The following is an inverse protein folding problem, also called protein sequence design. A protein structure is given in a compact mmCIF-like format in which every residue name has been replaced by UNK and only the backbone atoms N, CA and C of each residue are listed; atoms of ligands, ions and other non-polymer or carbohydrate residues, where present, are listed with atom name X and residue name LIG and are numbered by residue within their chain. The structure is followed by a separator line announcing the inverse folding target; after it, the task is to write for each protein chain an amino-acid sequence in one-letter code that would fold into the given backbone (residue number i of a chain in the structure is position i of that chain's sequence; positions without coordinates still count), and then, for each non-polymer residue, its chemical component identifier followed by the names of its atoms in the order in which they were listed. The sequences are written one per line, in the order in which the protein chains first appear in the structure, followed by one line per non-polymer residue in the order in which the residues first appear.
data_IF_070685932837
#
_entry.id   IF_070685932837
#
_cell.length_a   1.000
_cell.length_b   1.000
_cell.length_c   1.000
_cell.angle_alpha   90.00
_cell.angle_beta   90.00
_cell.angle_gamma   90.00
#
_symmetry.space_group_name_H-M   'P 1'
#
loop_
_entity.id
_entity.type
_entity.pdbx_description
1 polymer ?
#
# COMPACT_ATOMS: atom_id res chain seq x y z
N UNK A 1 8.69 -7.42 -3.09
CA UNK A 1 9.86 -7.92 -4.70
C UNK A 1 9.60 -7.00 -5.75
N UNK A 2 8.54 -6.34 -6.03
CA UNK A 2 8.14 -5.10 -7.27
C UNK A 2 8.98 -3.69 -6.69
N UNK A 3 9.01 -3.40 -5.49
CA UNK A 3 9.34 -2.20 -4.81
C UNK A 3 10.66 -2.16 -5.70
N UNK A 4 11.29 -3.37 -4.60
CA UNK A 4 12.54 -3.88 -4.64
C UNK A 4 13.10 -3.33 -5.77
N UNK A 5 12.52 -4.14 -6.57
CA UNK A 5 13.08 -4.52 -8.43
C UNK A 5 13.51 -3.38 -9.24
N UNK A 6 11.73 -2.21 -8.70
CA UNK A 6 12.26 -0.76 -9.32
C UNK A 6 13.28 0.08 -8.82
N UNK A 7 13.62 0.00 -7.57
CA UNK A 7 14.66 0.83 -7.14
C UNK A 7 16.58 -0.10 -7.84
N UNK A 8 16.38 -1.16 -7.99
CA UNK A 8 17.58 -1.96 -8.50
C UNK A 8 17.78 -1.88 -9.86
N UNK A 9 16.65 -1.94 -10.24
CA UNK A 9 16.34 -1.81 -11.84
C UNK A 9 17.85 -0.85 -12.69
N UNK A 10 17.57 0.17 -12.09
CA UNK A 10 18.56 1.30 -12.77
C UNK A 10 19.54 1.72 -11.58
N UNK A 11 19.94 0.89 -10.78
CA UNK A 11 21.44 0.85 -10.15
C UNK A 11 21.95 -0.58 -10.25
N UNK A 12 23.43 0.24 -10.02
CA UNK A 12 24.98 -0.92 -10.06
C UNK A 12 24.70 -1.65 -8.67
N UNK A 13 24.46 -2.44 -8.53
CA UNK A 13 24.69 -2.48 -7.03
C UNK A 13 23.45 -4.32 -6.70
N UNK A 14 24.13 -4.82 -5.75
CA UNK A 14 23.49 -6.32 -5.41
C UNK A 14 22.60 -5.48 -4.92
N UNK A 15 20.85 -5.72 -5.10
CA UNK A 15 19.81 -6.24 -4.13
C UNK A 15 20.07 -7.20 -2.93
N UNK A 16 19.04 -6.94 -2.00
CA UNK A 16 18.32 -7.78 -1.33
C UNK A 16 17.91 -9.16 -1.23
N UNK A 17 18.02 -10.07 -1.25
CA UNK A 17 17.29 -11.40 -1.39
C UNK A 17 16.37 -11.57 -1.46
N UNK A 18 15.01 -11.90 -2.67
CA UNK A 18 13.54 -12.27 -2.42
C UNK A 18 13.28 -13.25 -0.91
N UNK A 19 14.16 -14.56 -0.89
CA UNK A 19 14.29 -14.70 0.39
C UNK A 19 14.49 -14.59 1.52
N UNK A 20 15.40 -13.80 1.59
CA UNK A 20 15.74 -13.32 2.93
C UNK A 20 14.11 -12.04 3.41
N UNK A 21 14.05 -11.32 2.13
CA UNK A 21 12.99 -10.44 2.63
C UNK A 21 11.75 -11.43 2.87
N UNK A 22 11.25 -12.46 2.25
CA UNK A 22 10.10 -13.15 2.51
C UNK A 22 9.90 -13.67 3.68
N UNK A 23 11.46 -14.23 4.56
CA UNK A 23 12.04 -14.64 5.66
C UNK A 23 11.35 -13.26 7.24
N UNK A 24 11.98 -12.54 6.37
CA UNK A 24 11.45 -10.96 7.53
C UNK A 24 10.29 -10.86 7.67
N UNK A 25 9.75 -10.48 7.03
CA UNK A 25 8.14 -10.13 6.69
C UNK A 25 7.24 -11.08 7.27
N UNK A 26 7.45 -12.84 6.85
CA UNK A 26 6.55 -13.49 7.34
C UNK A 26 7.06 -13.81 8.80
N UNK A 27 8.30 -13.00 9.55
CA UNK A 27 8.06 -12.90 10.89
C UNK A 27 7.88 -12.02 11.82
N UNK A 28 6.90 -11.01 10.90
CA UNK A 28 6.42 -10.13 11.53
C UNK A 28 4.67 -10.37 10.97
N UNK A 29 3.72 -10.47 12.21
CA UNK A 29 2.04 -10.42 11.87
C UNK A 29 1.93 -8.85 11.99
N UNK A 30 1.08 -8.31 11.13
CA UNK A 30 0.13 -7.20 10.66
C UNK A 30 -0.99 -7.46 11.61
N UNK A 31 -1.44 -6.22 12.78
CA UNK A 31 -2.69 -6.56 13.10
C UNK A 31 -3.71 -5.50 12.79
N UNK A 32 -3.47 -4.68 11.63
CA UNK A 32 -4.52 -3.86 10.99
C UNK A 32 -5.45 -4.74 10.14
N UNK A 33 -6.83 -4.63 9.36
CA UNK A 33 -7.69 -4.80 9.02
C UNK A 33 -7.89 -4.76 7.35
N UNK A 34 -7.05 -3.75 7.19
CA UNK A 34 -6.76 -3.46 5.64
C UNK A 34 -5.31 -3.92 5.25
N UNK A 35 -5.42 -4.13 3.83
CA UNK A 35 -4.28 -4.86 3.53
C UNK A 35 -3.19 -3.19 3.14
N UNK A 36 -3.46 -1.93 3.18
CA UNK A 36 -3.18 -1.03 2.93
C UNK A 36 -2.10 -0.51 4.24
N UNK A 37 -3.05 -0.39 5.62
CA UNK A 37 -2.49 -0.21 6.90
C UNK A 37 -1.53 -1.37 6.97
N UNK A 38 -1.82 -2.95 6.65
CA UNK A 38 -1.00 -3.87 7.17
C UNK A 38 0.31 -3.95 6.56
N UNK A 39 0.33 -3.59 5.06
CA UNK A 39 1.53 -3.26 4.29
C UNK A 39 2.55 -2.42 4.64
N UNK A 40 1.97 -1.14 5.42
CA UNK A 40 2.58 -0.23 5.65
C UNK A 40 2.97 -0.60 7.13
N UNK A 41 2.58 -1.67 7.82
CA UNK A 41 2.89 -2.22 9.24
C UNK A 41 4.19 -3.29 8.91
N UNK A 42 4.32 -3.89 8.00
CA UNK A 42 5.04 -4.52 7.38
C UNK A 42 6.19 -4.12 6.84
N UNK A 43 6.52 -2.48 6.49
CA UNK A 43 7.53 -1.78 5.56
C UNK A 43 7.81 -1.27 6.93
N UNK A 44 7.86 -0.83 8.02
CA UNK A 44 7.72 -0.47 9.34
C UNK A 44 8.74 -0.88 9.95
N UNK A 45 8.06 -2.53 10.53
CA UNK A 45 8.87 -3.92 10.77
C UNK A 45 10.39 -3.64 9.87
N UNK A 46 10.17 -4.40 8.77
CA UNK A 46 11.55 -4.30 7.72
C UNK A 46 12.53 -3.48 7.93
N UNK A 47 11.92 -1.78 7.89
CA UNK A 47 12.60 -0.68 8.07
C UNK A 47 13.19 -0.65 9.36
N UNK A 48 12.85 -0.73 10.24
CA UNK A 48 13.46 -0.83 11.71
C UNK A 48 13.93 -1.89 12.12
N UNK A 49 14.04 -3.27 11.45
CA UNK A 49 14.90 -4.00 11.51
C UNK A 49 16.45 -4.03 11.02
N UNK A 50 16.48 -3.25 9.85
CA UNK A 50 17.70 -2.81 8.97
C UNK A 50 18.10 -1.61 9.72
N UNK A 51 17.54 -0.47 10.56
CA UNK A 51 17.94 0.55 10.91
C UNK A 51 18.50 0.74 12.43
N UNK A 52 18.29 -1.27 12.93
CA UNK A 52 18.74 -1.42 13.99
C UNK A 52 20.12 -2.05 13.81
N UNK A 53 20.63 -2.50 12.26
CA UNK A 53 22.00 -3.11 11.86
C UNK A 53 22.70 -1.56 11.96
N UNK A 54 22.15 -1.11 10.63
CA UNK A 54 22.93 0.13 10.32
C UNK A 54 23.05 1.02 11.31
N UNK A 55 22.68 1.08 12.39
CA UNK A 55 22.94 2.15 13.55
C UNK A 55 23.02 1.73 14.50
N UNK A 56 23.73 0.15 14.81
CA UNK A 56 24.27 -0.64 15.50
C UNK A 56 25.84 -1.10 14.64
N UNK A 57 25.92 -0.63 13.49
CA UNK A 57 27.47 -0.78 12.51
C UNK A 57 27.58 -2.05 12.64
N UNK A 58 26.46 -2.85 12.44
CA UNK A 58 26.17 -4.34 12.33
C UNK A 58 25.75 -4.82 10.55
N UNK A 59 26.27 -5.90 10.38
CA UNK A 59 25.65 -7.10 8.96
C UNK A 59 24.22 -7.23 9.49
N UNK A 60 23.31 -7.65 8.93
CA UNK A 60 22.00 -7.87 9.15
C UNK A 60 22.36 -9.94 8.64
N UNK A 61 21.86 -10.96 9.87
CA UNK A 61 23.06 -12.14 9.64
C UNK A 61 21.64 -13.10 9.87
N UNK A 62 21.21 -13.56 8.74
CA UNK A 62 19.57 -14.66 8.89
C UNK A 62 20.08 -15.90 7.83
N UNK A 63 19.96 -16.51 8.93
CA UNK A 63 19.57 -18.25 7.99
C UNK A 63 18.37 -19.12 7.80
N UNK A 64 18.10 -19.78 7.11
CA UNK A 64 16.80 -20.28 6.69
C UNK A 64 16.45 -20.82 7.65
N UNK A 65 15.37 -21.07 8.69
CA UNK A 65 14.79 -21.54 9.15
C UNK A 65 14.61 -23.01 9.44
N UNK A 66 14.53 -23.61 8.25
CA UNK A 66 14.62 -25.41 8.45
C UNK A 66 15.98 -25.80 8.04
N UNK A 67 17.31 -25.17 7.70
CA UNK A 67 18.35 -25.39 7.55
C UNK A 67 19.55 -24.54 7.95
N UNK A 68 19.90 -24.56 9.42
CA UNK A 68 20.93 -23.34 9.73
C UNK A 68 21.90 -22.95 9.14
N UNK A 69 22.59 -24.11 8.01
CA UNK A 69 23.35 -24.17 7.03
C UNK A 69 22.96 -23.29 5.66
N UNK A 70 21.88 -22.87 5.48
CA UNK A 70 21.63 -22.16 4.33
C UNK A 70 21.67 -20.75 4.79
N UNK A 71 22.36 -19.94 4.62
CA UNK A 71 22.71 -18.86 5.40
C UNK A 71 21.86 -17.61 4.18
N UNK A 72 20.57 -17.07 4.45
CA UNK A 72 20.23 -16.31 3.51
C UNK A 72 20.76 -15.00 2.90
N UNK A 73 22.09 -14.27 4.06
CA UNK A 73 22.66 -13.38 3.79
C UNK A 73 23.83 -13.38 3.51
N UNK A 74 24.41 -14.71 2.96
CA UNK A 74 25.83 -14.93 2.41
C UNK A 74 26.03 -14.64 1.04
N UNK A 75 24.98 -13.57 0.38
CA UNK A 75 25.44 -12.70 -1.10
C UNK A 75 25.00 -11.06 -0.77
N UNK A 76 24.74 -11.06 0.75
CA UNK A 76 23.79 -9.28 0.46
C UNK A 76 23.62 -9.68 2.13
N UNK A 77 24.35 -7.91 2.86
CA UNK A 77 24.67 -7.04 2.21
C UNK A 77 25.89 -7.61 1.71
N UNK A 78 26.90 -7.03 0.00
CA UNK A 78 28.33 -6.86 0.25
C UNK A 78 28.87 -5.60 1.22
N UNK A 79 28.55 -4.81 1.40
CA UNK A 79 29.37 -3.87 2.47
C UNK A 79 27.89 -3.18 3.39
N UNK A 80 28.06 -2.35 4.23
CA UNK A 80 27.40 -1.32 4.98
C UNK A 80 26.99 -0.34 4.06
N UNK A 81 27.13 -0.25 2.85
CA UNK A 81 27.05 0.72 1.71
C UNK A 81 25.60 0.17 1.23
N UNK A 82 25.81 -1.22 0.88
CA UNK A 82 24.29 -1.70 0.67
C UNK A 82 23.37 -1.81 1.61
N UNK A 83 23.24 -2.00 2.77
CA UNK A 83 22.55 -1.91 3.95
C UNK A 83 21.90 -0.63 4.14
N UNK A 84 23.07 0.24 4.18
CA UNK A 84 22.42 1.73 4.40
C UNK A 84 21.17 2.12 2.85
N UNK A 85 22.19 2.39 2.29
CA UNK A 85 21.03 2.51 0.73
C UNK A 85 20.04 1.90 0.83
N UNK A 86 19.53 0.48 1.14
CA UNK A 86 18.42 -0.63 1.95
C UNK A 86 17.34 0.07 2.28
N UNK A 87 18.12 0.65 3.43
CA UNK A 87 17.64 1.89 4.54
C UNK A 87 16.75 2.77 3.87
N UNK A 88 17.56 3.40 3.36
CA UNK A 88 17.33 4.99 2.64
C UNK A 88 16.50 4.79 1.72
N UNK A 89 15.78 3.32 1.21
CA UNK A 89 14.99 3.02 0.00
C UNK A 89 13.45 2.34 1.06
N UNK A 90 13.77 1.81 2.05
CA UNK A 90 12.50 1.56 3.21
C UNK A 90 12.16 2.13 3.74
N UNK A 91 12.90 3.80 4.07
CA UNK A 91 12.71 5.00 4.95
C UNK A 91 11.33 5.56 3.83
N UNK A 92 12.11 5.43 2.26
CA UNK A 92 11.27 6.65 1.52
C UNK A 92 9.72 5.27 1.39
N UNK A 93 9.52 3.96 1.44
CA UNK A 93 8.21 2.91 0.61
C UNK A 93 7.58 3.67 2.34
N UNK A 94 8.17 3.98 3.74
CA UNK A 94 7.13 3.97 4.52
C UNK A 94 6.32 5.36 4.64
N UNK A 95 7.56 6.40 4.36
CA UNK A 95 7.03 7.67 4.49
C UNK A 95 5.78 7.72 3.01
N UNK A 96 5.65 7.24 1.64
CA UNK A 96 4.66 7.47 0.60
C UNK A 96 3.62 6.15 1.04
N UNK A 97 4.05 5.20 1.59
CA UNK A 97 2.45 4.08 2.30
C UNK A 97 1.75 4.81 3.35
N UNK A 98 2.42 5.66 4.48
CA UNK A 98 1.89 6.54 5.21
C UNK A 98 1.28 7.75 4.76
N UNK A 99 1.51 8.45 3.83
CA UNK A 99 0.90 9.77 2.84
C UNK A 99 -0.10 8.71 2.40
N UNK A 100 0.23 7.53 1.93
CA UNK A 100 -1.30 7.02 1.02
C UNK A 100 -2.22 6.77 2.32
N UNK A 101 -2.33 5.96 3.46
CA UNK A 101 -2.85 5.51 4.12
C UNK A 101 -3.67 6.50 5.29
N UNK A 102 -2.63 8.18 5.24
CA UNK A 102 -3.07 8.33 6.15
C UNK A 102 -3.48 10.12 6.07
N UNK A 103 -2.94 10.38 5.30
CA UNK A 103 -3.10 11.88 4.77
C UNK A 103 -3.84 11.98 3.83
N UNK A 104 -4.87 13.13 3.68
CA UNK A 104 -6.18 13.20 3.14
C UNK A 104 -5.13 13.72 1.70
N UNK A 105 -5.05 12.62 0.78
CA UNK A 105 -4.62 12.69 -0.51
C UNK A 105 -5.88 12.68 -1.78
N UNK A 106 -5.33 13.45 -2.93
CA UNK A 106 -6.41 12.88 -4.09
C UNK A 106 -6.37 11.54 -4.24
N UNK A 107 -7.57 11.11 -5.38
CA UNK A 107 -7.30 9.76 -6.14
C UNK A 107 -5.92 10.02 -6.90
N UNK A 108 -5.96 10.97 -7.62
CA UNK A 108 -4.76 11.18 -8.34
C UNK A 108 -3.31 10.85 -7.97
N UNK A 109 -3.06 11.75 -6.68
CA UNK A 109 -1.78 11.61 -5.93
C UNK A 109 -1.91 10.29 -5.43
N UNK A 110 -3.00 9.53 -5.08
CA UNK A 110 -2.55 7.70 -4.20
C UNK A 110 -2.13 7.22 -5.60
N UNK A 111 -2.92 7.45 -6.94
CA UNK A 111 -2.65 6.80 -8.23
C UNK A 111 -0.75 7.11 -8.02
N UNK A 112 -0.31 8.25 -8.40
CA UNK A 112 1.30 8.58 -8.63
C UNK A 112 1.68 8.47 -7.51
N UNK A 113 1.53 7.78 -6.16
CA UNK A 113 2.33 7.02 -5.27
C UNK A 113 2.53 5.59 -5.05
N UNK A 114 1.03 5.38 -5.60
CA UNK A 114 1.57 3.26 -6.31
C UNK A 114 2.10 3.35 -7.68
N UNK A 115 1.79 4.32 -8.56
CA UNK A 115 2.71 3.90 -9.47
C UNK A 115 4.41 4.22 -9.13
N UNK A 116 4.74 4.93 -8.74
CA UNK A 116 6.39 5.42 -7.47
C UNK A 116 6.55 4.18 -6.87
N UNK A 117 5.91 3.87 -6.21
CA UNK A 117 6.03 2.35 -5.56
C UNK A 117 6.20 1.10 -6.27
N UNK A 118 5.11 0.72 -7.00
CA UNK A 118 4.93 -0.29 -7.87
C UNK A 118 4.68 -0.72 -9.07
N UNK A 119 4.91 0.96 -10.09
CA UNK A 119 4.86 0.84 -11.15
C UNK A 119 3.64 1.72 -11.87
N UNK A 120 3.94 1.88 -12.85
CA UNK A 120 1.95 2.60 -14.06
C UNK A 120 1.51 1.04 -13.92
N UNK A 121 1.71 0.21 -14.41
CA UNK A 121 0.97 -1.47 -14.72
C UNK A 121 0.16 -1.26 -13.43
N UNK A 122 0.74 -1.66 -12.32
CA UNK A 122 -0.09 -1.93 -10.63
C UNK A 122 -0.43 -1.02 -10.21
N UNK A 123 -0.60 0.40 -10.49
CA UNK A 123 -1.40 1.52 -10.31
C UNK A 123 -2.43 1.53 -11.23
N UNK A 124 -2.36 1.30 -12.40
CA UNK A 124 -3.23 1.54 -13.39
C UNK A 124 -4.69 0.60 -12.77
N UNK A 125 -4.22 -1.00 -12.60
CA UNK A 125 -4.95 -1.91 -12.11
C UNK A 125 -5.48 -1.79 -11.22
N UNK A 126 -4.96 -1.13 -9.95
CA UNK A 126 -5.82 -0.31 -8.49
C UNK A 126 -6.96 0.48 -8.96
N UNK A 127 -6.71 1.70 -10.00
CA UNK A 127 -7.22 2.76 -10.34
C UNK A 127 -8.94 1.85 -11.31
N UNK A 128 -8.71 1.01 -11.67
CA UNK A 128 -10.05 0.01 -12.54
C UNK A 128 -10.17 -0.28 -11.28
N UNK A 129 -9.87 -1.01 -10.38
CA UNK A 129 -10.68 -1.78 -9.93
C UNK A 129 -11.37 -1.32 -8.96
N UNK A 130 -10.80 -0.23 -8.89
CA UNK A 130 -11.36 1.17 -7.83
C UNK A 130 -12.46 1.78 -8.27
N UNK A 131 -12.73 1.76 -9.95
CA UNK A 131 -13.59 2.64 -10.66
C UNK A 131 -14.68 1.92 -10.40
N UNK A 132 -14.63 0.32 -11.17
CA UNK A 132 -15.32 -0.96 -11.50
C UNK A 132 -16.36 -0.99 -10.20
N UNK A 133 -15.59 -0.76 -8.35
CA UNK A 133 -15.85 -1.18 -7.40
C UNK A 133 -17.08 -0.20 -7.08
N UNK A 134 -16.59 1.53 -7.39
CA UNK A 134 -17.24 3.04 -7.38
C UNK A 134 -19.03 2.11 -8.17
N UNK A 135 -18.52 1.39 -9.73
CA UNK A 135 -19.91 1.49 -10.62
C UNK A 135 -20.99 0.58 -9.53
N UNK A 136 -19.96 -0.33 -9.63
CA UNK A 136 -20.94 -1.13 -8.66
C UNK A 136 -22.08 -1.26 -8.05
N UNK A 137 -21.09 -0.50 -6.64
CA UNK A 137 -22.22 0.20 -5.19
C UNK A 137 -22.99 1.58 -5.74
N UNK A 138 -22.70 1.86 -7.17
CA UNK A 138 -23.54 3.26 -7.69
C UNK A 138 -24.65 2.31 -8.05
N UNK A 139 -24.46 1.13 -8.79
CA UNK A 139 -25.68 0.12 -9.59
C UNK A 139 -26.44 -0.54 -8.46
N UNK A 140 -26.15 -1.20 -6.87
CA UNK A 140 -26.73 -1.60 -6.39
C UNK A 140 -27.18 -0.43 -5.30
N UNK A 141 -27.18 1.00 -5.38
CA UNK A 141 -27.99 2.16 -4.53
C UNK A 141 -26.91 2.46 -3.41
N UNK A 142 -25.55 1.43 -2.87
CA UNK A 142 -25.02 1.70 -1.83
C UNK A 142 -23.89 2.98 -1.39
N UNK A 143 -24.22 3.83 -2.35
CA UNK A 143 -23.90 5.19 -2.18
C UNK A 143 -24.37 6.01 -1.30
N UNK A 144 -23.50 6.79 -0.56
CA UNK A 144 -23.73 7.17 0.80
C UNK A 144 -23.22 8.88 0.40
N UNK A 145 -24.48 10.34 0.54
CA UNK A 145 -23.54 11.44 0.47
C UNK A 145 -23.30 11.86 2.11
N UNK A 146 -22.42 12.64 2.18
CA UNK A 146 -22.12 13.58 2.68
C UNK A 146 -22.93 14.53 2.92
N UNK A 147 -24.21 14.73 3.44
CA UNK A 147 -25.17 16.04 3.93
C UNK A 147 -24.67 17.47 3.90
N UNK A 148 -23.62 17.76 4.26
CA UNK A 148 -22.82 19.06 3.89
C UNK A 148 -21.65 19.52 3.19
N UNK A 149 -20.86 18.47 2.01
CA UNK A 149 -20.00 18.55 1.37
C UNK A 149 -20.35 18.04 -0.01
N UNK A 150 -21.80 17.22 -0.20
CA UNK A 150 -21.89 16.56 -1.27
C UNK A 150 -20.95 15.11 -1.84
N UNK A 151 -20.11 14.90 -0.77
CA UNK A 151 -19.17 13.94 -0.96
C UNK A 151 -19.59 12.52 -0.86
N UNK A 152 -19.61 11.79 -1.82
CA UNK A 152 -19.92 10.36 -2.40
C UNK A 152 -18.67 9.49 -1.29
N UNK A 153 -19.56 9.24 -0.12
CA UNK A 153 -19.41 7.72 0.19
C UNK A 153 -19.71 6.34 0.18
N UNK A 154 -18.49 5.41 -0.22
CA UNK A 154 -18.93 4.10 -0.34
C UNK A 154 -19.14 3.15 0.89
N UNK A 155 -19.45 1.92 1.08
CA UNK A 155 -19.12 1.19 1.86
C UNK A 155 -18.18 0.96 2.41
N UNK A 156 -17.25 0.68 1.76
CA UNK A 156 -15.49 0.72 1.34
C UNK A 156 -15.28 1.55 2.45
N UNK A 157 -15.36 2.99 2.35
CA UNK A 157 -15.44 3.89 2.72
C UNK A 157 -15.06 4.17 3.97
N UNK A 158 -16.92 3.76 4.73
CA UNK A 158 -17.54 4.20 5.48
C UNK A 158 -16.60 3.41 6.80
N UNK A 159 -15.95 2.82 6.74
CA UNK A 159 -15.24 1.68 8.25
C UNK A 159 -14.58 3.61 8.83
N UNK A 160 -14.26 4.27 8.36
CA UNK A 160 -13.37 5.19 8.84
C UNK A 160 -14.48 6.56 9.19
N UNK A 161 -15.29 7.14 8.93
CA UNK A 161 -15.92 7.68 9.03
C UNK A 161 -17.94 7.96 9.33
N UNK A 162 -18.13 6.86 10.27
CA UNK A 162 -19.59 6.04 10.61
C UNK A 162 -20.67 6.97 11.19
N UNK A 163 -20.28 7.68 11.98
CA UNK A 163 -20.91 8.76 12.76
C UNK A 163 -21.92 9.69 11.81
N UNK A 164 -21.85 9.83 10.42
CA UNK A 164 -22.26 11.15 9.79
C UNK A 164 -23.34 10.84 8.45
N UNK A 165 -23.32 9.82 8.04
CA UNK A 165 -23.50 9.40 6.58
C UNK A 165 -25.11 8.38 6.70
N UNK A 166 -26.55 9.49 5.94
CA UNK A 166 -27.44 9.51 5.76
C UNK A 166 -27.61 8.58 4.52
N UNK A 167 -28.05 7.64 4.13
CA UNK A 167 -28.54 6.73 3.14
C UNK A 167 -29.29 7.62 2.10
N UNK A 168 -29.03 7.73 0.89
CA UNK A 168 -29.40 8.37 -0.41
C UNK A 168 -30.70 8.16 -0.60
N UNK A 169 -31.67 8.88 -0.59
CA UNK A 169 -33.08 8.06 -1.10
C UNK A 169 -32.58 8.21 -2.51
N UNK A 170 -33.89 6.94 -3.41
CA UNK A 170 -33.48 6.71 -4.37
C UNK A 170 -33.97 7.74 -5.38
N UNK A 171 -33.58 8.57 -5.87
CA UNK A 171 -33.49 9.87 -7.14
C UNK A 171 -34.09 8.83 -8.44
N UNK A 172 -35.59 8.67 -8.36
CA UNK A 172 -36.02 7.89 -9.50
C UNK A 172 -36.16 9.87 -10.33
N UNK A 173 -35.32 9.91 -11.45
CA UNK A 173 -35.18 10.66 -12.16
C UNK A 173 -36.78 10.59 -13.13
N UNK A 174 -37.58 11.44 -12.53
CA UNK A 174 -39.06 11.25 -13.49
C UNK A 174 -38.80 12.52 -15.11
N UNK A 175 -38.36 11.65 -16.05
CA UNK A 175 -38.61 12.56 -17.19
C UNK A 175 -39.41 11.57 -17.88
N UNK A 176 -40.20 11.94 -17.22
CA UNK A 176 -41.41 11.39 -17.78
C UNK A 176 -43.29 12.58 -17.92
N UNK A 177 -43.00 13.43 -19.03
CA UNK A 177 -43.88 14.26 -19.67
C UNK A 177 -45.15 13.35 -20.19
N UNK A 178 -45.90 13.00 -19.30
CA UNK A 178 -47.28 12.39 -20.03
C UNK A 178 -48.11 14.15 -20.25
N UNK A 179 -47.98 14.01 -21.65
CA UNK A 179 -49.13 14.70 -21.61
C UNK A 179 -50.82 13.97 -22.14
N UNK A 180 -51.51 14.62 -21.62
CA UNK A 180 -53.09 14.24 -21.37
C UNK A 180 -53.45 14.81 -22.58
N UNK A 181 -54.04 14.51 -23.34
CA UNK A 181 -55.10 14.99 -24.31
C UNK A 181 -56.35 15.55 -23.62
#
# INVERSE_FOLDING_TARGET
KRFRNLRYDRRDGRCPPSVLLAKLVAGFRASSPTFATALLEHAVALRDRFAYHVNGSTYIHETNPRCEADVLTDRWPGSGCDQSLWLGDLNHLVRQLYRYVHDEVTLRERQEILAELFGEHAAGEAVRAFADRMGRAKELGEGRYQSHTGRLILPAMAASTSALARPTPATSFYGGTRWRD
#
